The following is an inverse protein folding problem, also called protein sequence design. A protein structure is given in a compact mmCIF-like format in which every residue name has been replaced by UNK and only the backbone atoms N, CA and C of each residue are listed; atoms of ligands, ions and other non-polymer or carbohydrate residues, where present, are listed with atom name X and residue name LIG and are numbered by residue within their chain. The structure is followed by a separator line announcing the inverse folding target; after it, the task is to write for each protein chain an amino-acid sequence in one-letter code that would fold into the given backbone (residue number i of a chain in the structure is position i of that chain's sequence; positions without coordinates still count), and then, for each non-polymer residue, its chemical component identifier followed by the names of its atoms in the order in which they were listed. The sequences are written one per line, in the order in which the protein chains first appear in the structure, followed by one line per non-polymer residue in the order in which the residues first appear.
data_IF_838406076576
#
_entry.id   IF_838406076576
#
_cell.length_a   1.000
_cell.length_b   1.000
_cell.length_c   1.000
_cell.angle_alpha   90.00
_cell.angle_beta   90.00
_cell.angle_gamma   90.00
#
_symmetry.space_group_name_H-M   'P 1'
#
loop_
_entity.id
_entity.type
_entity.pdbx_description
1 polymer ?
#
# COMPACT_ATOMS: atom_id res chain seq x y z
N UNK A 1 7.88 13.57 -0.63
CA UNK A 1 8.78 12.32 -1.11
C UNK A 1 7.46 11.00 -1.72
N UNK A 2 7.80 10.60 -2.70
CA UNK A 2 7.03 9.27 -2.68
C UNK A 2 7.79 8.20 -3.53
N UNK A 3 7.80 6.88 -2.78
CA UNK A 3 8.48 5.79 -2.63
C UNK A 3 10.28 6.16 -2.82
N UNK A 4 10.68 7.02 -1.85
CA UNK A 4 12.08 7.55 -1.76
C UNK A 4 12.61 8.45 -2.61
N UNK A 5 11.69 9.01 -3.73
CA UNK A 5 12.06 10.15 -4.93
C UNK A 5 11.51 11.26 -4.34
N UNK A 6 12.47 12.51 -4.19
CA UNK A 6 12.18 13.87 -4.12
C UNK A 6 12.39 14.32 -5.22
N UNK A 7 10.98 15.08 -5.81
CA UNK A 7 11.17 15.58 -7.00
C UNK A 7 9.64 16.90 -6.22
N UNK A 8 10.11 17.95 -7.47
CA UNK A 8 8.71 19.01 -7.48
C UNK A 8 7.52 18.14 -7.46
N UNK A 9 6.46 18.91 -6.81
CA UNK A 9 5.20 18.97 -6.53
C UNK A 9 4.69 19.12 -8.28
N UNK A 10 5.05 20.22 -8.87
CA UNK A 10 5.01 20.10 -10.77
C UNK A 10 5.16 19.00 -11.37
N UNK A 11 6.07 18.41 -11.38
CA UNK A 11 6.68 17.16 -11.51
C UNK A 11 5.82 16.04 -11.42
N UNK A 12 5.02 16.14 -9.71
CA UNK A 12 4.03 15.07 -10.00
C UNK A 12 2.47 15.39 -10.60
N UNK A 13 2.86 16.12 -11.30
CA UNK A 13 1.36 16.51 -11.70
C UNK A 13 0.23 17.30 -11.05
N UNK A 14 1.53 18.33 -10.72
CA UNK A 14 0.25 19.20 -9.60
C UNK A 14 0.42 20.65 -10.41
N UNK A 15 -0.45 21.59 -10.25
CA UNK A 15 -0.63 23.05 -10.40
C UNK A 15 -0.92 23.37 -9.13
N UNK A 16 -0.01 25.31 -9.22
CA UNK A 16 0.05 25.93 -8.06
C UNK A 16 -1.38 27.05 -8.29
N UNK A 17 -2.53 26.55 -7.17
CA UNK A 17 -3.93 27.51 -7.72
C UNK A 17 -3.59 28.48 -6.67
N UNK A 18 -4.63 30.19 -6.75
CA UNK A 18 -4.81 30.37 -5.33
C UNK A 18 -5.31 29.82 -4.55
N UNK A 19 -5.31 28.50 -4.35
CA UNK A 19 -6.42 28.07 -3.56
C UNK A 19 -5.59 26.54 -3.17
N UNK A 20 -4.04 27.28 -3.61
CA UNK A 20 -2.72 25.98 -2.84
C UNK A 20 -2.38 25.13 -4.39
N UNK A 21 -2.02 23.46 -3.95
CA UNK A 21 -1.62 23.09 -4.80
C UNK A 21 -2.80 22.22 -5.55
N UNK A 22 -3.71 21.86 -6.85
CA UNK A 22 -4.20 21.10 -7.53
C UNK A 22 -4.03 20.40 -8.75
N UNK A 23 -4.49 19.27 -8.64
CA UNK A 23 -3.87 18.38 -9.75
C UNK A 23 -4.43 18.64 -10.92
N UNK A 24 -3.13 18.13 -12.02
CA UNK A 24 -3.64 18.63 -12.94
C UNK A 24 -4.54 17.25 -13.70
N UNK A 25 -5.74 17.92 -14.61
CA UNK A 25 -6.78 16.59 -14.81
C UNK A 25 -6.23 16.67 -16.42
N UNK A 26 -6.82 15.44 -16.78
CA UNK A 26 -6.22 14.95 -18.02
C UNK A 26 -7.48 14.08 -18.00
N UNK A 27 -8.04 14.08 -19.91
CA UNK A 27 -9.03 13.28 -20.63
C UNK A 27 -8.33 11.84 -20.90
N UNK A 28 -7.11 11.93 -20.75
CA UNK A 28 -6.62 10.44 -21.08
C UNK A 28 -6.37 9.45 -19.96
N UNK A 29 -6.69 8.18 -20.00
CA UNK A 29 -6.85 6.70 -19.10
C UNK A 29 -5.38 7.14 -18.16
N UNK A 30 -5.94 6.70 -16.84
CA UNK A 30 -4.87 6.48 -15.92
C UNK A 30 -3.87 5.79 -15.93
N UNK A 31 -4.00 4.97 -16.88
CA UNK A 31 -2.71 3.57 -17.26
C UNK A 31 -3.35 2.98 -18.89
N UNK A 32 -1.98 2.82 -19.33
CA UNK A 32 -2.55 1.96 -20.99
C UNK A 32 -3.24 1.40 -20.54
N UNK A 33 -3.80 1.26 -21.89
CA UNK A 33 -5.18 0.31 -21.76
C UNK A 33 -4.74 -1.58 -21.58
N UNK A 34 -3.52 -2.14 -22.37
CA UNK A 34 -2.95 -2.96 -22.17
C UNK A 34 -2.75 -3.30 -20.89
N UNK A 35 -2.44 -2.36 -19.83
CA UNK A 35 -1.94 -2.93 -18.21
C UNK A 35 -3.52 -2.72 -17.55
N UNK A 36 -4.33 -2.03 -18.17
CA UNK A 36 -5.93 -2.20 -17.07
C UNK A 36 -6.54 -3.17 -17.71
N UNK A 37 -6.70 -4.34 -19.06
CA UNK A 37 -7.25 -4.70 -19.42
C UNK A 37 -6.42 -5.94 -18.87
N UNK A 38 -5.09 -6.33 -18.44
CA UNK A 38 -4.77 -7.18 -18.11
C UNK A 38 -4.11 -7.58 -16.55
N UNK A 39 -4.66 -6.69 -15.77
CA UNK A 39 -4.21 -6.63 -14.49
C UNK A 39 -5.69 -7.67 -13.44
N UNK A 40 -6.87 -7.82 -14.87
CA UNK A 40 -8.14 -8.60 -14.19
C UNK A 40 -8.19 -10.23 -14.98
N UNK A 41 -8.26 -10.94 -14.47
CA UNK A 41 -8.45 -12.09 -15.38
C UNK A 41 -10.23 -12.74 -15.02
N UNK A 42 -10.81 -13.34 -16.20
CA UNK A 42 -12.29 -13.38 -16.35
C UNK A 42 -12.42 -14.95 -15.78
N UNK A 43 -11.51 -15.09 -14.98
CA UNK A 43 -11.58 -16.95 -14.55
C UNK A 43 -12.79 -17.04 -13.84
N UNK A 44 -13.47 -18.23 -13.70
CA UNK A 44 -14.26 -18.32 -13.38
C UNK A 44 -14.48 -19.45 -12.14
N UNK A 45 -13.00 -20.47 -11.88
CA UNK A 45 -12.78 -21.01 -10.56
C UNK A 45 -11.01 -20.74 -11.01
N UNK A 46 -10.79 -20.46 -9.42
CA UNK A 46 -9.02 -20.85 -8.73
C UNK A 46 -7.97 -20.30 -9.45
N UNK A 47 -7.96 -19.61 -10.42
CA UNK A 47 -7.02 -19.10 -11.35
C UNK A 47 -5.79 -20.13 -11.31
N UNK A 48 -6.06 -21.54 -11.85
CA UNK A 48 -5.22 -22.12 -12.29
C UNK A 48 -4.64 -22.58 -13.97
N UNK A 49 -4.00 -23.09 -14.48
CA UNK A 49 -2.94 -22.89 -15.50
C UNK A 49 -3.40 -22.47 -16.86
N UNK A 50 -4.89 -22.13 -17.12
CA UNK A 50 -5.67 -21.24 -18.06
C UNK A 50 -5.96 -19.91 -17.65
N UNK A 51 -5.66 -19.14 -16.22
CA UNK A 51 -5.42 -17.95 -16.20
C UNK A 51 -4.76 -16.97 -16.96
N UNK A 52 -5.67 -15.61 -17.45
CA UNK A 52 -4.92 -15.20 -17.82
C UNK A 52 -3.67 -14.27 -17.61
N UNK A 53 -4.14 -13.82 -16.08
CA UNK A 53 -2.82 -12.92 -15.39
C UNK A 53 -1.75 -14.04 -15.42
N UNK A 54 -1.73 -15.41 -14.95
CA UNK A 54 -0.55 -16.33 -14.97
C UNK A 54 0.01 -16.48 -16.01
N UNK A 55 -0.68 -16.74 -17.10
CA UNK A 55 0.00 -16.66 -18.52
C UNK A 55 1.07 -15.38 -18.92
N UNK A 56 0.12 -14.37 -18.83
CA UNK A 56 1.33 -13.16 -18.71
C UNK A 56 2.17 -12.82 -17.37
N UNK A 57 2.33 -14.17 -16.29
CA UNK A 57 3.42 -13.86 -15.52
C UNK A 57 2.75 -12.80 -14.80
N UNK A 58 1.60 -12.68 -14.46
CA UNK A 58 1.32 -11.87 -13.29
C UNK A 58 0.82 -12.77 -12.37
N UNK A 59 0.52 -12.29 -11.08
CA UNK A 59 0.04 -12.38 -9.68
C UNK A 59 -1.35 -12.05 -10.00
N UNK A 60 -2.51 -12.87 -9.66
CA UNK A 60 -4.23 -12.11 -9.37
C UNK A 60 -4.25 -11.04 -8.33
N UNK A 61 -4.62 -10.04 -8.38
CA UNK A 61 -5.03 -9.10 -7.56
C UNK A 61 -6.52 -9.57 -6.83
N UNK A 62 -6.84 -8.97 -6.21
CA UNK A 62 -8.06 -8.83 -5.26
C UNK A 62 -9.42 -8.53 -6.57
N UNK A 63 -8.65 -7.72 -7.87
CA UNK A 63 -9.69 -7.15 -8.99
C UNK A 63 -10.10 -9.10 -9.58
N UNK A 64 -9.51 -9.97 -9.11
CA UNK A 64 -9.61 -11.35 -9.73
C UNK A 64 -11.27 -11.49 -9.51
N UNK A 65 -11.94 -11.43 -10.97
CA UNK A 65 -13.75 -11.29 -10.72
C UNK A 65 -14.62 -12.07 -9.63
N UNK A 66 -13.92 -13.10 -9.75
CA UNK A 66 -14.40 -14.48 -9.29
C UNK A 66 -13.56 -15.06 -8.38
N UNK A 67 -12.64 -14.96 -7.76
CA UNK A 67 -11.52 -15.64 -6.59
C UNK A 67 -11.71 -14.26 -5.43
N UNK A 68 -11.28 -13.16 -5.74
CA UNK A 68 -11.32 -11.87 -4.89
C UNK A 68 -10.24 -12.03 -4.42
N UNK A 69 -9.20 -12.66 -4.74
CA UNK A 69 -7.87 -13.09 -3.67
C UNK A 69 -8.07 -14.29 -3.10
N UNK A 70 -8.97 -14.82 -2.42
CA UNK A 70 -9.64 -15.59 -1.24
C UNK A 70 -8.88 -17.03 -1.64
N UNK A 71 -9.97 -17.28 -3.21
CA UNK A 71 -9.96 -18.94 -3.71
C UNK A 71 -8.79 -18.97 -4.55
N UNK A 72 -8.17 -17.78 -4.43
CA UNK A 72 -7.12 -18.19 -6.19
C UNK A 72 -5.48 -18.35 -5.83
N UNK A 73 -5.34 -19.56 -6.60
CA UNK A 73 -4.13 -20.25 -6.67
C UNK A 73 -3.21 -19.45 -7.02
N UNK A 74 -3.52 -18.30 -7.45
CA UNK A 74 -2.55 -17.50 -8.31
C UNK A 74 -2.27 -15.59 -7.51
N UNK A 75 -2.87 -15.99 -6.58
CA UNK A 75 -2.71 -14.66 -5.97
C UNK A 75 -2.03 -14.67 -4.92
N UNK A 76 -1.11 -13.25 -4.77
CA UNK A 76 0.43 -13.12 -3.64
C UNK A 76 -0.07 -13.66 -2.69
N UNK A 77 0.45 -14.44 -1.23
CA UNK A 77 0.16 -15.20 -0.28
C UNK A 77 0.73 -13.96 0.13
N UNK A 78 -0.40 -13.05 1.32
CA UNK A 78 0.31 -12.34 2.62
C UNK A 78 0.59 -13.49 3.72
N UNK A 79 2.01 -13.11 4.16
CA UNK A 79 2.61 -13.75 5.32
C UNK A 79 1.81 -13.18 6.17
N UNK A 80 0.66 -13.81 7.00
CA UNK A 80 0.59 -13.24 8.21
C UNK A 80 1.70 -13.65 9.93
N UNK A 81 2.59 -12.81 9.60
CA UNK A 81 3.36 -13.21 10.60
C UNK A 81 2.64 -13.09 11.84
N UNK A 82 1.92 -14.40 12.09
CA UNK A 82 1.47 -14.43 13.77
C UNK A 82 2.64 -14.10 14.62
N UNK A 83 2.64 -12.50 14.78
CA UNK A 83 2.95 -11.92 16.50
C UNK A 83 2.34 -12.89 17.59
N UNK A 84 2.77 -13.59 17.73
CA UNK A 84 3.11 -14.32 19.46
C UNK A 84 3.17 -13.43 20.58
N UNK A 85 1.50 -12.50 20.95
CA UNK A 85 1.89 -11.85 21.80
C UNK A 85 2.21 -12.87 23.41
N UNK A 86 3.37 -13.28 23.21
CA UNK A 86 3.98 -13.53 24.95
C UNK A 86 3.91 -12.01 25.54
N UNK A 87 3.25 -11.67 25.74
CA UNK A 87 2.79 -10.61 27.05
C UNK A 87 3.13 -11.63 28.91
N UNK A 88 4.65 -11.52 28.99
CA UNK A 88 4.69 -11.69 30.67
C UNK A 88 5.78 -10.53 30.96
N UNK A 89 5.38 -9.84 31.86
CA UNK A 89 5.57 -9.04 32.99
C UNK A 89 7.25 -8.55 33.22
N UNK A 90 6.63 -7.07 33.25
CA UNK A 90 7.24 -6.11 34.46
C UNK A 90 9.12 -6.07 34.52
N UNK A 91 9.31 -4.94 34.22
CA UNK A 91 10.03 -4.08 35.10
C UNK A 91 10.30 -3.16 35.13
N UNK A 92 9.79 -2.26 36.04
CA UNK A 92 9.58 -0.77 36.07
C UNK A 92 11.26 0.00 36.29
N UNK A 93 11.18 0.66 35.71
CA UNK A 93 12.25 2.08 35.63
C UNK A 93 11.89 3.13 35.99
N UNK A 94 12.20 3.34 37.35
CA UNK A 94 11.81 4.48 37.98
C UNK A 94 12.86 5.66 37.59
N UNK A 95 11.75 6.48 36.95
CA UNK A 95 12.74 8.10 37.01
C UNK A 95 12.32 8.78 38.00
N UNK A 96 13.40 8.83 38.38
CA UNK A 96 13.98 9.99 39.57
C UNK A 96 14.09 11.37 38.77
N UNK A 97 12.98 11.81 39.31
CA UNK A 97 13.52 13.53 38.55
C UNK A 97 14.07 13.86 39.99
N UNK A 98 15.56 14.44 39.45
CA UNK A 98 16.53 15.70 40.42
C UNK A 98 16.09 16.73 40.51
N UNK A 99 16.13 17.71 41.62
CA UNK A 99 15.59 18.71 41.92
C UNK A 99 15.36 20.10 41.51
N UNK A 100 13.92 20.62 41.31
CA UNK A 100 13.46 21.72 40.86
C UNK A 100 14.82 23.39 41.16
N UNK A 101 15.09 23.91 40.74
CA UNK A 101 16.03 24.81 40.70
C UNK A 101 15.01 26.07 41.18
N UNK A 102 15.22 26.46 42.51
CA UNK A 102 14.17 27.65 43.01
C UNK A 102 15.25 28.62 42.65
N UNK A 103 14.58 29.44 41.65
CA UNK A 103 15.02 30.87 41.83
C UNK A 103 14.16 31.84 42.99
N UNK A 104 14.67 32.17 43.96
CA UNK A 104 14.33 33.18 45.25
C UNK A 104 14.97 34.52 44.60
N UNK A 105 14.12 35.60 44.21
CA UNK A 105 13.95 37.12 44.60
C UNK A 105 13.06 37.50 44.37
#
# INVERSE_FOLDING_TARGET
MWHGEERNAKDWGWQTTRNGLQPIFSWNEPAPKCILEKITCACTKNCGAACGCRKQGLKCSTACKTCSGLSCLNCEQQIIEEESDNNSNEEEDEIVYGPSSKRKK
#
